data_IF_382079076633
#
_entry.id   IF_382079076633
#
_cell.length_a   1.000
_cell.length_b   1.000
_cell.length_c   1.000
_cell.angle_alpha   90.00
_cell.angle_beta   90.00
_cell.angle_gamma   90.00
#
_symmetry.space_group_name_H-M   'P 1'
#
loop_
_entity.id
_entity.type
_entity.pdbx_description
1 polymer ?
#
# COMPACT_ATOMS: atom_id res chain seq x y z
N UNK A 1 -15.52 -21.92 11.16
CA UNK A 1 -15.10 -20.42 12.51
C UNK A 1 -15.27 -19.08 11.46
N UNK A 2 -16.63 -18.14 11.55
CA UNK A 2 -16.69 -17.23 11.29
C UNK A 2 -15.61 -16.20 11.49
N UNK A 3 -14.33 -15.87 10.63
CA UNK A 3 -13.58 -14.82 10.80
C UNK A 3 -13.59 -13.74 11.00
N UNK A 4 -13.27 -12.83 12.08
CA UNK A 4 -13.61 -11.77 12.26
C UNK A 4 -13.06 -11.08 11.75
N UNK A 5 -14.51 -10.85 10.54
CA UNK A 5 -14.17 -9.65 9.61
C UNK A 5 -13.97 -8.52 9.89
N UNK A 6 -13.84 -7.05 9.88
CA UNK A 6 -14.17 -6.21 10.23
C UNK A 6 -14.63 -5.03 9.49
N UNK A 7 -14.37 -5.43 7.88
CA UNK A 7 -15.22 -4.68 6.68
C UNK A 7 -15.78 -5.77 5.80
N UNK A 8 -17.16 -5.80 5.23
CA UNK A 8 -17.16 -6.38 4.56
C UNK A 8 -18.22 -6.22 3.40
N UNK A 9 -17.86 -5.65 2.35
CA UNK A 9 -18.20 -5.03 0.98
C UNK A 9 -19.32 -5.91 0.10
N UNK A 10 -21.02 -5.93 -0.52
CA UNK A 10 -20.86 -6.73 -1.23
C UNK A 10 -21.31 -5.78 -2.72
N UNK A 11 -21.46 -5.84 -3.80
CA UNK A 11 -21.75 -5.26 -4.90
C UNK A 11 -21.69 -3.35 -4.70
N UNK A 12 -20.82 -2.47 -3.67
CA UNK A 12 -20.38 -1.66 -3.92
C UNK A 12 -20.84 -0.46 -5.21
N UNK A 13 -21.42 0.03 -5.35
CA UNK A 13 -21.36 0.90 -6.82
C UNK A 13 -21.31 2.83 -6.09
N UNK A 14 -20.29 3.33 -6.63
CA UNK A 14 -20.50 4.92 -6.55
C UNK A 14 -20.34 5.34 -7.65
N UNK A 15 -22.03 6.16 -8.25
CA UNK A 15 -21.76 7.04 -9.88
C UNK A 15 -21.60 8.80 -9.08
N UNK A 16 -20.92 9.00 -9.92
CA UNK A 16 -20.89 10.80 -9.75
C UNK A 16 -21.20 11.05 -11.21
N UNK A 17 -23.03 11.67 -11.63
CA UNK A 17 -23.12 12.18 -12.85
C UNK A 17 -23.20 10.92 -13.70
N UNK A 18 -22.42 11.04 -14.76
CA UNK A 18 -22.25 9.94 -15.76
C UNK A 18 -21.21 8.87 -15.78
N UNK A 19 -20.33 9.41 -14.51
CA UNK A 19 -19.11 8.43 -13.97
C UNK A 19 -19.09 7.93 -13.28
N UNK A 20 -18.89 6.22 -13.29
CA UNK A 20 -19.25 5.35 -12.34
C UNK A 20 -17.98 5.08 -12.11
N UNK A 21 -17.35 5.91 -10.58
CA UNK A 21 -16.35 5.89 -9.31
C UNK A 21 -15.90 4.36 -8.94
N UNK A 22 -16.93 3.67 -8.38
CA UNK A 22 -16.90 2.23 -7.86
C UNK A 22 -18.06 1.58 -8.37
N UNK A 23 -17.71 1.03 -9.16
CA UNK A 23 -18.64 -0.04 -10.32
C UNK A 23 -18.54 -1.92 -9.56
N UNK A 24 -19.81 -1.98 -9.02
CA UNK A 24 -19.92 -3.59 -7.83
C UNK A 24 -18.69 -4.37 -7.45
N UNK A 25 -18.36 -3.55 -6.58
CA UNK A 25 -17.00 -3.92 -5.57
C UNK A 25 -17.31 -4.72 -4.90
N UNK A 26 -16.52 -6.11 -4.29
CA UNK A 26 -17.25 -6.80 -3.31
C UNK A 26 -15.58 -7.70 -2.63
N UNK A 27 -15.61 -7.29 -1.51
CA UNK A 27 -14.02 -7.40 -0.89
C UNK A 27 -14.16 -7.82 0.84
N UNK A 28 -13.61 -8.41 1.72
CA UNK A 28 -13.83 -8.00 3.00
C UNK A 28 -12.30 -7.84 3.38
N UNK A 29 -12.63 -7.31 5.12
CA UNK A 29 -11.38 -7.44 5.61
C UNK A 29 -10.88 -8.00 7.28
N UNK A 30 -10.08 -8.88 7.27
CA UNK A 30 -10.14 -9.42 8.77
C UNK A 30 -9.43 -8.57 9.73
N UNK A 31 -9.70 -9.22 10.78
CA UNK A 31 -9.31 -8.04 12.15
C UNK A 31 -7.69 -8.63 11.87
N UNK A 32 -6.93 -7.29 12.29
CA UNK A 32 -5.72 -7.35 12.53
C UNK A 32 -4.53 -7.50 11.37
N UNK A 33 -5.29 -7.40 10.31
CA UNK A 33 -4.53 -7.70 8.85
C UNK A 33 -4.39 -6.34 8.69
N UNK A 34 -2.70 -6.31 7.53
CA UNK A 34 -2.79 -4.58 6.94
C UNK A 34 -3.29 -5.38 5.36
N UNK A 35 -4.67 -4.74 4.96
CA UNK A 35 -5.09 -4.70 3.66
C UNK A 35 -4.81 -3.24 2.67
N UNK A 36 -4.48 -3.48 1.44
CA UNK A 36 -4.09 -2.47 1.21
C UNK A 36 -5.18 -2.45 -0.45
N UNK A 37 -5.45 -1.44 -0.34
CA UNK A 37 -6.23 -0.76 -1.86
C UNK A 37 -5.37 -0.59 -3.06
N UNK A 38 -4.43 -1.11 -3.91
CA UNK A 38 -3.69 -0.66 -5.03
C UNK A 38 -3.96 -0.35 -6.07
N UNK A 39 -3.80 0.96 -6.64
CA UNK A 39 -4.28 1.50 -7.97
C UNK A 39 -4.05 2.96 -8.33
N UNK A 40 -4.31 2.93 -9.76
CA UNK A 40 -3.74 4.10 -10.17
C UNK A 40 -4.70 5.44 -9.93
N UNK A 41 -4.25 7.06 -9.43
CA UNK A 41 -4.97 7.97 -9.47
C UNK A 41 -6.34 8.15 -10.82
N UNK A 42 -7.28 8.34 -9.62
CA UNK A 42 -8.80 7.61 -10.20
C UNK A 42 -9.06 6.57 -10.06
N UNK A 43 -8.56 5.82 -9.73
CA UNK A 43 -9.15 4.14 -10.09
C UNK A 43 -10.33 4.03 -8.72
N UNK A 44 -10.54 4.68 -7.89
CA UNK A 44 -11.72 4.66 -7.29
C UNK A 44 -11.53 4.65 -5.86
N UNK A 45 -10.13 4.51 -5.72
CA UNK A 45 -9.79 4.47 -4.19
C UNK A 45 -10.66 4.99 -3.44
N UNK A 46 -9.78 6.16 -3.32
CA UNK A 46 -10.54 7.74 -2.67
C UNK A 46 -11.95 7.34 -1.91
N UNK A 47 -12.76 7.05 -3.20
CA UNK A 47 -14.36 7.13 -3.04
C UNK A 47 -14.54 5.84 -2.07
N UNK A 48 -14.19 4.64 -2.30
CA UNK A 48 -14.13 3.15 -1.69
C UNK A 48 -13.79 3.99 0.05
N UNK A 49 -12.77 4.24 0.05
CA UNK A 49 -12.05 4.88 1.39
C UNK A 49 -13.45 5.53 2.09
N UNK A 50 -13.74 6.80 1.83
CA UNK A 50 -14.63 7.71 1.86
C UNK A 50 -16.27 7.32 2.34
N UNK A 51 -16.09 5.79 2.20
CA UNK A 51 -17.48 5.36 1.75
C UNK A 51 -17.47 4.55 3.47
N UNK A 52 -16.53 3.76 3.21
CA UNK A 52 -15.49 2.63 4.84
C UNK A 52 -15.87 3.81 5.58
N UNK A 53 -15.69 5.02 5.61
CA UNK A 53 -15.05 6.07 6.71
C UNK A 53 -16.60 6.84 6.78
N UNK A 54 -17.38 6.13 6.41
CA UNK A 54 -19.08 7.06 6.69
C UNK A 54 -18.78 8.13 6.55
N UNK A 55 -18.05 8.78 5.45
CA UNK A 55 -18.27 10.42 4.72
C UNK A 55 -19.17 10.45 3.59
N UNK A 56 -19.14 9.09 2.65
CA UNK A 56 -20.52 9.08 1.88
C UNK A 56 -20.94 7.98 1.82
N UNK A 57 -22.24 8.02 1.14
CA UNK A 57 -23.19 6.83 1.14
C UNK A 57 -22.84 6.29 -0.83
N UNK A 58 -22.85 4.89 0.06
CA UNK A 58 -23.20 4.17 -1.74
C UNK A 58 -24.43 4.51 -2.22
N UNK A 59 -24.37 4.31 -3.63
CA UNK A 59 -25.60 3.90 -4.68
C UNK A 59 -26.62 2.93 -4.36
N UNK A 60 -25.67 1.99 -4.32
CA UNK A 60 -25.66 0.36 -4.83
C UNK A 60 -24.46 -0.09 -3.96
N UNK A 61 -25.21 -1.48 -3.45
CA UNK A 61 -24.60 -2.80 -2.26
C UNK A 61 -24.89 -2.40 -1.05
N UNK A 62 -23.94 -3.70 -0.56
CA UNK A 62 -23.75 -3.33 1.39
C UNK A 62 -22.47 -3.63 1.60
N UNK A 63 -22.40 -2.14 2.41
CA UNK A 63 -21.20 -1.92 3.51
C UNK A 63 -21.71 -2.70 4.92
N UNK A 64 -21.09 -2.74 5.34
CA UNK A 64 -20.60 -3.39 7.10
C UNK A 64 -19.52 -2.92 7.59
N UNK A 65 -19.09 -2.30 8.56
CA UNK A 65 -18.22 -2.33 9.22
C UNK A 65 -18.36 -2.84 10.87
N UNK A 66 -17.61 -4.03 11.36
CA UNK A 66 -18.20 -4.11 12.74
C UNK A 66 -19.41 -4.90 12.80
N UNK A 67 -19.85 -5.19 11.75
CA UNK A 67 -21.38 -5.77 11.85
C UNK A 67 -22.41 -5.15 11.55
N UNK A 68 -21.70 -3.86 11.47
CA UNK A 68 -22.94 -2.37 11.26
C UNK A 68 -22.96 -2.14 10.14
N UNK A 69 -24.13 -2.08 9.44
CA UNK A 69 -24.43 -1.67 8.21
C UNK A 69 -24.54 -0.29 7.97
N UNK A 70 -24.04 0.43 7.11
CA UNK A 70 -23.43 1.54 7.10
C UNK A 70 -24.75 2.51 6.98
N UNK A 71 -26.21 1.63 5.73
CA UNK A 71 -27.37 2.31 5.78
C UNK A 71 -27.99 2.48 7.02
N UNK A 72 -27.82 1.73 8.35
CA UNK A 72 -27.93 2.37 9.77
C UNK A 72 -27.13 3.98 10.25
N UNK A 73 -27.83 5.02 9.88
CA UNK A 73 -27.30 6.00 10.17
C UNK A 73 -26.73 6.53 11.69
N UNK A 74 -27.99 6.01 12.75
CA UNK A 74 -27.96 5.52 13.89
C UNK A 74 -26.90 5.37 14.62
N UNK A 75 -26.69 4.02 14.43
CA UNK A 75 -25.18 3.43 14.46
C UNK A 75 -23.70 4.06 13.77
N UNK A 76 -23.96 4.87 12.54
CA UNK A 76 -22.89 5.17 12.12
C UNK A 76 -21.60 5.49 12.85
N UNK A 77 -22.31 6.30 14.30
CA UNK A 77 -21.53 7.17 15.53
C UNK A 77 -20.52 6.06 16.22
N UNK A 78 -20.90 4.92 16.27
CA UNK A 78 -20.56 3.62 16.83
C UNK A 78 -18.88 3.43 16.30
N UNK A 79 -19.70 3.04 14.74
CA UNK A 79 -18.34 2.89 13.62
C UNK A 79 -16.90 4.08 13.61
N UNK A 80 -17.96 4.82 13.97
CA UNK A 80 -16.25 6.34 13.66
C UNK A 80 -15.74 6.86 14.95
N UNK A 81 -15.96 5.91 16.39
CA UNK A 81 -15.32 5.94 17.27
C UNK A 81 -14.31 4.78 17.58
N UNK A 82 -15.08 3.73 16.48
CA UNK A 82 -13.67 2.69 16.26
C UNK A 82 -12.64 2.61 15.33
N UNK A 83 -13.01 3.53 14.51
CA UNK A 83 -12.03 3.88 13.62
C UNK A 83 -11.45 4.96 13.33
N UNK A 84 -9.78 5.26 13.42
CA UNK A 84 -8.85 6.29 13.01
C UNK A 84 -8.47 6.50 11.56
N UNK A 85 -8.30 8.03 11.11
CA UNK A 85 -8.02 8.32 9.97
C UNK A 85 -7.25 9.17 9.74
N UNK A 86 -6.24 9.00 8.98
CA UNK A 86 -5.51 9.63 8.50
C UNK A 86 -5.31 9.77 7.06
N UNK A 87 -5.86 11.05 6.89
CA UNK A 87 -6.35 11.36 5.28
C UNK A 87 -4.76 11.67 4.44
N UNK A 88 -4.95 11.34 3.13
CA UNK A 88 -3.74 12.13 2.10
C UNK A 88 -3.29 13.22 2.22
N UNK A 89 -3.98 14.72 2.22
CA UNK A 89 -3.60 15.77 2.71
C UNK A 89 -3.90 16.42 4.01
N UNK A 90 -3.39 15.08 5.07
CA UNK A 90 -3.27 15.33 6.41
C UNK A 90 -2.15 16.98 7.05
N UNK A 91 -2.83 18.10 7.56
CA UNK A 91 -2.33 19.02 8.08
C UNK A 91 -2.66 19.53 10.03
N UNK A 92 -1.59 19.25 10.58
CA UNK A 92 -1.89 19.58 11.98
C UNK A 92 -1.76 21.17 12.45
N UNK A 93 -1.81 21.72 13.49
CA UNK A 93 -1.52 23.21 13.72
C UNK A 93 0.02 23.42 13.26
N UNK A 94 -0.02 24.69 12.63
CA UNK A 94 1.86 24.87 12.12
C UNK A 94 2.42 25.25 13.42
N UNK A 95 1.68 26.35 14.36
CA UNK A 95 2.32 27.18 15.19
C UNK A 95 2.23 26.12 16.77
N UNK A 96 1.85 25.15 16.64
CA UNK A 96 1.60 24.14 18.08
C UNK A 96 2.90 23.17 17.55
N UNK A 97 3.60 22.97 18.87
CA UNK A 97 4.48 21.97 19.25
C UNK A 97 3.64 20.60 18.73
N UNK A 98 4.51 19.76 18.79
CA UNK A 98 3.93 18.17 18.30
C UNK A 98 3.17 18.08 19.68
N UNK A 99 3.88 17.52 20.93
CA UNK A 99 2.69 17.71 21.97
C UNK A 99 1.53 18.78 22.14
N UNK A 100 1.41 19.77 21.77
CA UNK A 100 0.42 20.53 21.95
C UNK A 100 -0.61 19.72 20.70
N UNK A 101 -0.26 19.63 19.84
CA UNK A 101 -1.27 19.30 18.37
C UNK A 101 -1.34 18.11 19.05
N UNK A 102 -0.82 16.70 19.89
CA UNK A 102 -1.25 15.60 20.25
C UNK A 102 -2.28 15.67 21.27
N UNK A 103 -1.81 16.89 22.66
CA UNK A 103 -2.75 17.36 23.59
C UNK A 103 -4.17 17.93 23.10
N UNK A 104 -4.50 18.65 21.78
CA UNK A 104 -5.42 19.28 21.63
C UNK A 104 -6.68 18.03 20.58
N UNK A 105 -5.86 17.11 20.17
CA UNK A 105 -6.47 16.02 19.62
C UNK A 105 -7.04 14.90 20.48
N UNK A 106 -6.17 14.56 21.78
CA UNK A 106 -6.76 13.91 22.56
C UNK A 106 -7.77 14.78 23.52
N UNK A 107 -7.97 15.83 23.88
CA UNK A 107 -8.77 16.56 24.23
C UNK A 107 -10.41 16.71 23.58
N UNK A 108 -9.91 17.18 21.85
CA UNK A 108 -11.38 16.79 21.27
C UNK A 108 -12.15 15.34 21.13
N UNK A 109 -11.06 14.42 21.21
CA UNK A 109 -11.53 12.66 21.42
C UNK A 109 -11.97 12.74 22.71
N UNK A 110 -11.78 13.26 23.69
CA UNK A 110 -12.24 12.64 25.06
C UNK A 110 -11.48 11.52 25.61
N UNK A 111 -10.01 11.10 25.04
CA UNK A 111 -8.80 10.16 25.13
C UNK A 111 -8.18 10.28 26.28
N UNK A 112 -8.14 9.48 27.07
CA UNK A 112 -7.11 9.07 28.23
C UNK A 112 -5.57 8.81 27.73
N UNK A 113 -5.53 8.87 26.50
CA UNK A 113 -3.76 8.16 25.76
C UNK A 113 -2.68 8.98 26.41
N UNK A 114 -2.13 8.52 26.89
CA UNK A 114 -0.48 8.78 27.03
C UNK A 114 0.03 9.60 25.95
N UNK A 115 0.09 11.24 25.70
CA UNK A 115 0.51 11.79 24.46
C UNK A 115 2.14 11.38 24.65
N UNK A 116 2.64 11.60 25.91
CA UNK A 116 4.22 10.97 26.11
C UNK A 116 4.89 9.71 25.56
N UNK A 117 3.54 8.54 25.38
CA UNK A 117 3.75 7.29 24.77
C UNK A 117 3.51 7.61 23.34
N UNK A 118 2.38 8.05 22.87
CA UNK A 118 2.03 8.56 21.39
C UNK A 118 3.17 9.08 20.80
N UNK A 119 3.55 10.11 21.51
CA UNK A 119 5.60 10.93 20.80
C UNK A 119 6.68 9.47 20.78
N UNK A 120 6.55 9.12 22.10
CA UNK A 120 7.86 8.01 21.58
C UNK A 120 7.47 6.84 20.45
N UNK A 121 6.29 6.18 20.33
CA UNK A 121 6.00 5.39 19.60
C UNK A 121 5.63 5.68 18.48
N UNK A 122 5.71 7.14 17.78
CA UNK A 122 6.09 7.15 16.59
C UNK A 122 7.33 8.25 16.04
N UNK A 123 8.45 7.91 17.24
CA UNK A 123 9.86 8.30 17.24
C UNK A 123 10.32 9.32 17.13
N UNK A 124 9.65 10.36 17.70
CA UNK A 124 9.65 11.73 18.13
C UNK A 124 10.10 12.60 19.34
N UNK A 125 10.73 11.73 19.98
CA UNK A 125 10.75 12.76 21.68
C UNK A 125 11.38 13.34 21.33
N UNK A 126 13.04 13.28 20.81
CA UNK A 126 13.81 14.99 20.55
C UNK A 126 13.26 15.95 19.62
N UNK A 127 11.62 16.00 18.99
CA UNK A 127 10.93 16.74 18.99
C UNK A 127 9.50 17.39 19.56
N UNK A 128 9.39 16.90 20.54
CA UNK A 128 8.47 16.93 21.32
C UNK A 128 7.85 18.53 21.62
N UNK A 129 8.67 19.19 21.65
CA UNK A 129 8.44 20.85 21.81
C UNK A 129 9.17 21.50 20.14
N UNK A 130 8.96 20.68 19.22
CA UNK A 130 9.41 21.23 18.08
C UNK A 130 8.46 21.68 17.13
N UNK A 131 7.88 23.10 16.38
CA UNK A 131 6.78 23.46 16.20
C UNK A 131 6.13 22.32 14.69
N UNK A 132 5.43 22.30 14.30
CA UNK A 132 4.83 21.56 13.28
C UNK A 132 5.66 21.67 12.42
N UNK A 133 5.04 23.34 11.82
CA UNK A 133 5.53 23.51 10.56
C UNK A 133 7.07 23.58 10.38
N UNK A 134 8.10 23.29 11.52
CA UNK A 134 9.40 23.13 11.03
C UNK A 134 9.84 21.59 11.04
N UNK A 135 8.85 20.74 11.37
CA UNK A 135 8.99 19.04 10.96
C UNK A 135 9.24 18.69 9.12
N UNK A 136 10.44 18.03 8.93
CA UNK A 136 10.05 17.24 7.73
C UNK A 136 9.17 17.04 7.54
N UNK A 137 8.80 16.32 6.32
CA UNK A 137 7.36 15.93 5.43
C UNK A 137 7.03 14.55 6.45
N UNK A 138 8.53 13.55 6.70
CA UNK A 138 8.03 12.25 7.26
C UNK A 138 7.27 12.33 8.86
N UNK A 139 8.49 13.00 9.23
CA UNK A 139 8.06 13.51 11.02
C UNK A 139 6.44 14.08 11.08
N UNK A 140 5.86 15.08 10.06
CA UNK A 140 4.48 15.44 9.59
C UNK A 140 3.37 14.22 9.28
N UNK A 141 3.96 13.73 9.15
CA UNK A 141 3.09 11.95 8.46
C UNK A 141 3.01 11.22 9.55
N UNK A 142 4.59 11.19 10.53
CA UNK A 142 3.96 10.33 11.89
C UNK A 142 3.55 11.23 13.12
N UNK A 143 3.37 12.59 12.85
CA UNK A 143 2.29 13.09 14.06
C UNK A 143 0.85 12.74 13.05
N UNK A 144 0.56 13.09 11.82
CA UNK A 144 -0.68 12.28 11.63
C UNK A 144 -1.15 11.05 11.81
N UNK A 145 -0.01 10.50 11.76
CA UNK A 145 -0.44 8.63 12.18
C UNK A 145 -1.10 8.91 13.47
N UNK A 146 0.16 9.67 14.46
CA UNK A 146 -0.54 9.50 16.03
C UNK A 146 -1.57 10.25 16.35
N UNK A 147 -2.10 11.00 15.11
CA UNK A 147 -3.22 11.82 15.55
C UNK A 147 -4.58 10.61 15.44
N UNK A 148 -4.80 10.25 14.61
CA UNK A 148 -5.41 8.79 13.81
C UNK A 148 -5.49 7.32 14.91
N UNK A 149 -4.43 7.78 15.72
CA UNK A 149 -4.69 6.65 16.88
C UNK A 149 -4.99 7.23 18.09
N UNK A 150 -5.20 8.26 18.59
CA UNK A 150 -5.74 9.01 19.67
C UNK A 150 -7.29 8.08 20.52
N UNK A 151 -7.67 8.17 19.56
CA UNK A 151 -9.00 7.14 19.98
C UNK A 151 -8.65 5.95 20.27
N UNK A 152 -7.75 5.40 20.02
CA UNK A 152 -7.57 4.13 20.48
C UNK A 152 -7.92 2.94 19.17
N UNK A 153 -8.66 3.23 18.08
CA UNK A 153 -9.00 2.66 17.32
C UNK A 153 -8.57 1.21 17.05
N UNK A 154 -10.10 0.28 16.92
CA UNK A 154 -9.57 -1.18 16.13
C UNK A 154 -9.35 -1.61 14.50
N UNK A 155 -9.52 -0.16 14.03
CA UNK A 155 -9.55 -0.01 12.35
C UNK A 155 -8.18 1.23 11.99
N UNK A 156 -7.77 1.44 11.50
CA UNK A 156 -6.52 2.75 11.04
C UNK A 156 -6.97 2.57 9.41
N UNK A 157 -7.10 3.55 8.75
CA UNK A 157 -7.37 4.13 7.67
C UNK A 157 -5.98 5.21 7.44
N UNK A 158 -5.19 4.66 6.27
CA UNK A 158 -4.01 5.46 6.17
C UNK A 158 -4.46 5.74 4.70
N UNK A 159 -4.57 6.86 3.89
CA UNK A 159 -4.68 7.15 2.81
C UNK A 159 -3.20 7.37 2.28
N UNK A 160 -2.69 7.26 1.06
CA UNK A 160 -1.36 7.08 1.03
C UNK A 160 -0.14 7.48 2.05
N UNK A 161 0.59 6.64 2.90
CA UNK A 161 0.75 7.29 4.20
C UNK A 161 2.50 7.93 3.62
N UNK A 162 2.72 7.44 2.74
CA UNK A 162 3.90 7.67 2.51
C UNK A 162 3.96 8.51 1.25
N UNK A 163 3.38 9.07 0.46
CA UNK A 163 3.15 9.68 -0.93
C UNK A 163 4.54 11.28 -0.65
N UNK A 164 4.95 11.34 -1.15
CA UNK A 164 5.82 12.64 -1.17
C UNK A 164 7.06 12.31 -0.77
N UNK A 165 7.81 11.31 0.24
CA UNK A 165 8.62 11.04 1.33
C UNK A 165 9.82 10.53 0.58
N UNK A 166 11.07 11.07 0.87
CA UNK A 166 12.35 10.21 0.88
C UNK A 166 12.38 9.03 1.18
N UNK A 167 13.53 8.18 0.66
CA UNK A 167 13.51 7.06 0.60
C UNK A 167 13.59 6.75 2.79
N UNK A 168 14.58 7.10 3.73
CA UNK A 168 14.86 6.83 4.44
C UNK A 168 13.12 6.87 5.41
N UNK A 169 12.59 8.17 4.97
CA UNK A 169 11.33 9.32 5.56
C UNK A 169 10.24 7.74 5.57
N UNK A 170 10.17 7.34 4.19
CA UNK A 170 9.53 6.08 3.56
C UNK A 170 9.32 5.14 4.65
N UNK A 171 11.11 4.70 4.98
CA UNK A 171 11.25 3.27 5.40
C UNK A 171 10.64 3.48 7.39
N UNK A 172 10.84 4.87 7.37
CA UNK A 172 10.52 4.88 8.88
C UNK A 172 9.30 5.11 9.14
N UNK A 173 8.51 5.27 8.48
CA UNK A 173 6.68 5.51 8.16
C UNK A 173 6.36 3.77 8.20
N UNK A 174 7.04 2.85 7.44
CA UNK A 174 6.93 1.73 7.25
C UNK A 174 6.96 0.67 8.49
N UNK A 175 8.17 0.96 8.93
CA UNK A 175 8.94 0.52 10.61
C UNK A 175 7.54 1.23 11.48
N UNK A 176 7.22 1.92 11.61
CA UNK A 176 5.86 2.26 12.55
C UNK A 176 4.74 1.74 12.19
N UNK A 177 4.29 1.19 11.07
CA UNK A 177 3.02 0.97 10.23
C UNK A 177 3.11 -0.70 10.31
N UNK A 178 4.42 -1.48 10.93
CA UNK A 178 4.98 -2.59 10.82
C UNK A 178 4.58 -2.59 12.21
N UNK A 179 5.19 -2.06 13.19
CA UNK A 179 4.87 -2.21 14.89
C UNK A 179 3.18 -2.11 15.04
N UNK A 180 2.42 -1.30 14.35
CA UNK A 180 1.27 -1.29 14.39
C UNK A 180 0.35 -2.42 14.14
N UNK A 181 0.77 -2.88 13.11
CA UNK A 181 0.08 -4.30 13.09
C UNK A 181 0.61 -5.25 14.12
N UNK A 182 1.87 -5.23 14.56
CA UNK A 182 2.49 -6.22 15.58
C UNK A 182 2.01 -6.03 17.26
N UNK A 183 0.91 -4.97 17.16
CA UNK A 183 0.04 -4.49 18.04
C UNK A 183 -0.94 -5.30 17.99
N UNK A 184 -1.67 -6.09 16.91
CA UNK A 184 -2.78 -6.52 17.03
C UNK A 184 -3.99 -5.34 15.94
N UNK A 185 -3.17 -4.11 15.83
CA UNK A 185 -4.28 -3.24 14.36
C UNK A 185 -4.49 -3.37 13.31
N UNK A 186 -5.64 -3.53 13.08
CA UNK A 186 -6.09 -3.84 11.61
C UNK A 186 -5.74 -1.99 10.82
N UNK A 187 -5.25 -2.50 9.87
CA UNK A 187 -5.23 -1.27 9.16
C UNK A 187 -5.36 -1.26 7.74
N UNK A 188 -5.91 -0.50 6.86
CA UNK A 188 -6.61 -0.52 6.10
C UNK A 188 -5.68 0.64 4.98
N UNK A 189 -5.02 0.37 4.22
CA UNK A 189 -4.25 1.58 3.54
C UNK A 189 -4.47 1.79 1.75
N UNK A 190 -4.24 3.08 1.22
CA UNK A 190 -4.88 2.79 0.16
C UNK A 190 -2.66 3.44 -0.77
N UNK A 191 -2.55 2.81 -1.59
CA UNK A 191 -1.52 3.68 -2.31
C UNK A 191 -1.33 3.61 -3.98
N UNK A 192 -0.30 4.29 -4.57
CA UNK A 192 -0.14 4.01 -5.64
C UNK A 192 1.33 3.35 -5.92
N UNK A 193 1.57 2.77 -4.25
CA UNK A 193 3.41 2.65 -4.80
C UNK A 193 3.69 1.07 -4.52
N UNK A 194 3.14 -0.05 -5.35
CA UNK A 194 3.72 -1.10 -5.40
C UNK A 194 4.69 -1.79 -4.42
N UNK A 195 5.62 -1.25 -4.01
CA UNK A 195 7.27 -1.40 -2.99
C UNK A 195 6.31 -1.09 -1.88
N UNK A 196 5.56 -0.14 -1.22
CA UNK A 196 4.60 0.26 -0.05
C UNK A 196 3.39 -1.27 -0.13
N UNK A 197 2.89 -1.57 -0.90
CA UNK A 197 1.89 -2.62 -0.67
C UNK A 197 2.32 -4.23 -0.50
N UNK A 198 3.31 -3.82 -1.39
CA UNK A 198 4.40 -5.41 -0.90
C UNK A 198 4.79 -5.56 0.26
N UNK A 199 5.33 -4.73 0.71
CA UNK A 199 6.15 -4.70 2.31
C UNK A 199 5.12 -4.40 3.10
N UNK A 200 4.29 -4.51 3.44
CA UNK A 200 2.96 -3.56 4.64
C UNK A 200 2.12 -5.01 4.55
N UNK A 201 1.91 -4.97 3.36
CA UNK A 201 -0.05 -5.90 3.40
C UNK A 201 0.21 -6.96 3.20
N UNK A 202 -0.81 -7.82 4.50
CA UNK A 202 -1.18 -9.46 4.00
C UNK A 202 -1.94 -9.84 3.05
N UNK A 203 -2.49 -8.95 2.37
CA UNK A 203 -3.59 -8.73 1.29
C UNK A 203 -3.69 -7.59 0.64
N UNK A 204 -3.40 -7.75 -1.52
CA UNK A 204 -3.51 -6.30 -1.93
C UNK A 204 -5.01 -6.72 -2.68
N UNK A 205 -5.57 -5.65 -2.88
CA UNK A 205 -6.68 -5.39 -3.84
C UNK A 205 -6.15 -4.41 -4.72
N UNK A 206 -6.33 -5.08 -6.16
CA UNK A 206 -5.84 -4.21 -6.83
C UNK A 206 -7.71 -3.61 -7.85
N UNK A 207 -7.40 -2.49 -7.84
CA UNK A 207 -8.51 -1.57 -8.67
C UNK A 207 -7.80 -0.62 -9.58
N UNK A 208 -8.93 -0.58 -10.77
CA UNK A 208 -8.35 0.12 -11.54
C UNK A 208 -10.30 -0.14 -12.66
N UNK A 209 -10.11 1.00 -13.09
CA UNK A 209 -11.49 2.10 -13.16
C UNK A 209 -12.89 1.46 -12.56
N UNK A 210 -12.47 1.84 -11.12
CA UNK A 210 -13.86 1.75 -10.44
C UNK A 210 -13.55 -0.20 -9.85
N UNK A 211 -12.86 -1.06 -10.64
CA UNK A 211 -13.11 -2.71 -10.69
C UNK A 211 -12.29 -3.41 -10.06
N UNK A 212 -12.48 -4.62 -9.32
CA UNK A 212 -11.32 -4.95 -9.21
C UNK A 212 -10.70 -5.55 -9.82
N UNK A 213 -9.68 -6.08 -10.11
CA UNK A 213 -8.95 -7.02 -11.35
C UNK A 213 -8.13 -8.22 -10.50
N UNK A 214 -7.86 -7.92 -9.31
CA UNK A 214 -6.96 -9.01 -8.56
C UNK A 214 -6.83 -9.01 -6.88
N UNK A 215 -6.82 -9.63 -6.52
CA UNK A 215 -6.40 -9.85 -5.06
C UNK A 215 -6.17 -11.09 -4.67
N UNK A 216 -4.88 -11.02 -3.48
CA UNK A 216 -4.45 -12.13 -2.58
C UNK A 216 -3.33 -11.69 -2.19
N UNK A 217 -2.39 -12.15 -1.48
CA UNK A 217 -1.13 -11.76 -0.74
C UNK A 217 -0.25 -11.59 -1.70
N UNK A 218 0.57 -10.66 -1.42
CA UNK A 218 2.09 -9.72 -2.40
C UNK A 218 2.46 -11.09 -3.26
N UNK A 219 2.75 -12.18 -2.61
CA UNK A 219 3.20 -13.35 -2.64
C UNK A 219 2.71 -13.80 -4.12
N UNK A 220 1.05 -14.20 -3.90
CA UNK A 220 0.01 -15.11 -4.58
C UNK A 220 0.02 -14.11 -5.81
N UNK A 221 -0.16 -12.79 -5.76
CA UNK A 221 0.43 -11.91 -6.98
C UNK A 221 1.02 -12.18 -7.98
N UNK A 222 2.50 -11.60 -7.30
CA UNK A 222 3.72 -12.00 -7.40
C UNK A 222 3.95 -13.45 -8.61
N UNK A 223 3.53 -14.71 -7.95
CA UNK A 223 3.49 -15.88 -8.63
C UNK A 223 2.41 -15.95 -10.04
N UNK A 224 1.09 -15.61 -9.58
CA UNK A 224 0.44 -15.76 -10.56
C UNK A 224 0.50 -14.78 -11.67
N UNK A 225 1.09 -13.76 -11.35
CA UNK A 225 1.08 -12.45 -12.36
C UNK A 225 2.47 -11.61 -12.84
N UNK A 226 3.29 -11.89 -11.72
CA UNK A 226 4.76 -11.46 -11.91
C UNK A 226 5.50 -11.66 -12.90
N UNK A 227 5.06 -12.70 -13.72
CA UNK A 227 6.01 -13.21 -14.61
C UNK A 227 7.10 -13.96 -14.62
N UNK A 228 7.77 -14.66 -15.42
CA UNK A 228 9.42 -15.11 -15.14
C UNK A 228 10.60 -14.61 -14.51
N UNK A 229 11.30 -15.36 -13.45
CA UNK A 229 12.49 -15.25 -13.23
C UNK A 229 13.88 -14.89 -14.47
N UNK A 230 14.43 -13.91 -14.86
CA UNK A 230 15.29 -13.63 -16.03
C UNK A 230 16.30 -13.46 -15.58
N UNK A 231 17.43 -13.64 -16.17
CA UNK A 231 18.58 -13.07 -16.71
C UNK A 231 18.92 -12.16 -17.74
N UNK A 232 19.37 -10.43 -17.34
CA UNK A 232 19.58 -10.18 -18.63
C UNK A 232 21.31 -9.74 -18.70
N UNK A 233 21.66 -9.89 -20.32
CA UNK A 233 23.08 -9.71 -20.52
C UNK A 233 22.99 -8.69 -21.18
N UNK A 234 24.10 -8.01 -20.77
CA UNK A 234 24.27 -6.70 -21.80
C UNK A 234 25.91 -7.33 -22.19
N UNK A 235 26.05 -6.61 -23.18
CA UNK A 235 28.12 -6.82 -23.99
C UNK A 235 28.37 -8.32 -23.98
N UNK A 236 27.06 -9.31 -23.74
CA UNK A 236 27.58 -10.71 -24.30
C UNK A 236 27.54 -11.18 -25.75
N UNK A 237 28.78 -11.92 -25.87
CA UNK A 237 28.70 -12.86 -27.01
C UNK A 237 27.87 -13.71 -27.33
N UNK A 238 26.44 -13.72 -28.34
CA UNK A 238 25.82 -14.56 -28.61
C UNK A 238 25.86 -15.80 -28.79
N UNK A 239 27.60 -15.96 -29.27
CA UNK A 239 27.93 -17.52 -29.55
C UNK A 239 28.06 -18.13 -28.08
N UNK A 240 28.59 -17.97 -27.28
CA UNK A 240 28.63 -18.22 -25.65
C UNK A 240 27.45 -19.30 -25.84
N UNK A 241 26.00 -18.80 -25.79
CA UNK A 241 24.66 -18.96 -25.52
C UNK A 241 24.49 -20.11 -26.35
N UNK A 242 24.92 -19.82 -27.75
CA UNK A 242 24.45 -20.49 -28.50
C UNK A 242 25.73 -22.47 -28.83
N UNK A 243 26.51 -21.89 -28.31
CA UNK A 243 27.29 -23.01 -27.95
C UNK A 243 26.78 -24.01 -26.50
N UNK A 244 26.17 -23.43 -26.35
CA UNK A 244 25.76 -24.32 -24.51
C UNK A 244 24.34 -24.32 -24.77
N UNK A 245 23.69 -24.14 -26.10
CA UNK A 245 22.17 -24.17 -26.38
C UNK A 245 21.22 -23.58 -25.10
N UNK A 246 21.23 -22.39 -24.86
CA UNK A 246 20.77 -21.32 -23.45
C UNK A 246 19.49 -20.45 -24.75
N UNK A 247 18.43 -20.87 -24.62
CA UNK A 247 17.62 -20.04 -25.54
C UNK A 247 17.53 -18.49 -24.88
N UNK A 248 17.76 -17.38 -25.50
CA UNK A 248 17.37 -15.96 -24.80
C UNK A 248 16.56 -15.32 -25.91
N UNK A 249 16.17 -14.13 -25.88
CA UNK A 249 15.67 -13.15 -26.45
C UNK A 249 16.65 -11.98 -26.38
N UNK A 250 16.27 -10.81 -27.38
CA UNK A 250 16.58 -9.65 -27.49
C UNK A 250 15.31 -8.56 -27.49
N UNK A 251 16.32 -7.59 -26.44
CA UNK A 251 15.36 -6.46 -26.91
C UNK A 251 15.28 -5.26 -27.77
N UNK A 252 14.63 -3.99 -27.50
CA UNK A 252 14.75 -3.02 -28.63
C UNK A 252 16.18 -2.48 -28.06
N UNK A 253 16.66 -2.65 -27.03
CA UNK A 253 18.01 -2.25 -26.54
C UNK A 253 19.50 -3.09 -26.68
N UNK A 254 18.88 -4.30 -27.29
CA UNK A 254 19.84 -5.06 -27.55
C UNK A 254 20.72 -5.76 -26.46
N UNK A 255 19.61 -5.82 -25.45
CA UNK A 255 19.88 -6.81 -24.14
C UNK A 255 19.59 -7.96 -24.72
N UNK A 256 20.35 -9.35 -23.99
CA UNK A 256 19.84 -10.26 -23.94
C UNK A 256 18.95 -11.00 -22.55
N UNK A 257 18.02 -11.29 -23.01
CA UNK A 257 16.95 -11.76 -22.08
C UNK A 257 16.91 -13.41 -21.92
N UNK A 258 17.19 -13.91 -20.73
CA UNK A 258 17.20 -15.54 -20.40
C UNK A 258 16.21 -15.81 -19.46
N UNK A 259 15.54 -16.60 -19.47
CA UNK A 259 14.41 -16.79 -18.22
C UNK A 259 14.75 -18.04 -17.93
N UNK A 260 14.46 -18.70 -16.86
CA UNK A 260 15.11 -19.58 -15.85
C UNK A 260 13.55 -19.77 -14.77
N UNK A 261 13.97 -21.23 -14.69
CA UNK A 261 12.76 -21.42 -13.80
C UNK A 261 13.34 -22.39 -12.24
N UNK A 262 14.54 -22.53 -12.27
CA UNK A 262 14.95 -22.70 -11.06
C UNK A 262 16.68 -22.58 -10.63
N UNK A 263 17.27 -22.49 -9.88
CA UNK A 263 18.66 -22.48 -9.54
C UNK A 263 19.26 -22.90 -10.65
N UNK A 264 19.58 -24.42 -10.76
CA UNK A 264 20.00 -25.37 -11.32
C UNK A 264 20.48 -24.61 -13.17
N UNK A 265 19.33 -24.60 -13.50
CA UNK A 265 19.29 -23.22 -14.55
C UNK A 265 20.09 -21.89 -14.49
N UNK A 266 20.14 -21.23 -13.54
CA UNK A 266 21.10 -20.18 -13.29
C UNK A 266 21.99 -20.21 -13.16
N UNK A 267 22.42 -21.22 -12.38
CA UNK A 267 24.10 -21.66 -12.31
C UNK A 267 24.51 -22.33 -13.67
N UNK A 268 23.94 -22.76 -14.50
CA UNK A 268 24.27 -22.73 -15.79
C UNK A 268 24.44 -21.70 -16.67
N UNK A 269 23.68 -20.57 -16.41
CA UNK A 269 23.69 -19.13 -17.46
C UNK A 269 24.59 -18.44 -16.66
N UNK A 270 25.10 -18.65 -15.67
CA UNK A 270 26.10 -18.02 -14.70
C UNK A 270 27.43 -18.41 -15.55
N UNK A 271 27.53 -19.85 -15.40
CA UNK A 271 28.71 -20.49 -15.64
C UNK A 271 29.22 -20.47 -16.95
N UNK A 272 28.13 -20.14 -17.80
CA UNK A 272 28.19 -19.61 -19.47
C UNK A 272 29.30 -18.57 -19.53
N UNK A 273 28.43 -17.70 -18.71
CA UNK A 273 29.02 -15.98 -19.51
C UNK A 273 30.06 -15.29 -18.34
N UNK A 274 29.96 -15.73 -16.92
CA UNK A 274 31.09 -15.52 -16.49
C UNK A 274 32.80 -15.33 -17.07
N UNK A 275 32.93 -16.18 -17.06
CA UNK A 275 34.74 -16.11 -18.32
C UNK A 275 34.89 -14.42 -18.84
N UNK A 276 33.73 -14.36 -19.36
CA UNK A 276 34.27 -12.30 -19.96
C UNK A 276 33.65 -11.40 -19.20
N UNK A 277 34.98 -10.94 -18.62
CA UNK A 277 34.97 -9.74 -17.53
C UNK A 277 34.18 -8.78 -18.24
N UNK A 278 33.39 -8.95 -19.54
CA UNK A 278 32.86 -7.15 -20.07
C UNK A 278 31.24 -7.66 -20.18
N UNK A 279 30.65 -8.91 -19.52
CA UNK A 279 29.41 -8.90 -19.37
C UNK A 279 28.99 -8.40 -18.09
N UNK A 280 27.60 -7.65 -18.06
CA UNK A 280 27.39 -7.28 -17.31
C UNK A 280 26.09 -8.15 -16.84
N UNK A 281 25.76 -8.33 -15.62
CA UNK A 281 24.42 -9.87 -15.47
C UNK A 281 23.51 -8.78 -14.22
N UNK A 282 22.35 -8.89 -14.25
CA UNK A 282 21.07 -8.25 -13.96
C UNK A 282 20.47 -9.85 -13.53
N UNK A 283 19.96 -10.20 -12.36
CA UNK A 283 19.44 -11.24 -12.38
C UNK A 283 17.72 -10.26 -12.40
N UNK A 284 16.78 -10.71 -12.57
CA UNK A 284 15.89 -9.95 -12.66
C UNK A 284 14.70 -11.24 -12.07
N UNK A 285 13.73 -10.96 -10.87
CA UNK A 285 13.18 -11.61 -9.42
C UNK A 285 11.62 -11.09 -10.15
N UNK A 286 10.56 -11.74 -10.07
CA UNK A 286 9.30 -11.19 -10.19
C UNK A 286 9.06 -10.74 -8.97
N UNK A 287 8.46 -8.74 -9.41
CA UNK A 287 7.71 -8.43 -8.66
C UNK A 287 6.22 -7.93 -8.51
N UNK A 288 5.60 -7.15 -7.61
CA UNK A 288 4.39 -6.57 -7.64
C UNK A 288 4.45 -5.63 -8.87
N UNK A 289 5.19 -4.61 -9.33
CA UNK A 289 5.28 -3.83 -10.65
C UNK A 289 4.94 -5.30 -11.95
N UNK A 290 5.74 -5.73 -11.92
CA UNK A 290 5.50 -6.54 -13.08
C UNK A 290 4.09 -7.42 -13.29
N UNK A 291 3.84 -7.92 -11.66
CA UNK A 291 2.49 -8.45 -11.80
C UNK A 291 1.19 -7.40 -12.25
N UNK A 292 1.79 -5.66 -11.81
CA UNK A 292 0.85 -5.03 -12.30
C UNK A 292 0.74 -4.52 -13.75
N UNK A 293 2.10 -4.28 -14.25
CA UNK A 293 2.00 -4.53 -15.63
C UNK A 293 1.31 -5.29 -16.51
N UNK A 294 1.45 -6.93 -16.05
CA UNK A 294 0.65 -7.92 -16.53
C UNK A 294 -0.48 -7.82 -16.57
N UNK A 295 -1.04 -7.29 -15.79
CA UNK A 295 -2.42 -7.64 -15.06
C UNK A 295 -3.46 -6.60 -15.86
N UNK A 296 -2.50 -4.93 -16.27
CA UNK A 296 -3.04 -4.16 -16.91
C UNK A 296 -2.72 -3.21 -17.82
N UNK A 297 -1.61 -3.93 -18.71
CA UNK A 297 -0.66 -3.42 -19.54
C UNK A 297 0.09 -1.83 -19.68
N UNK A 298 0.26 -1.46 -18.08
CA UNK A 298 0.37 -0.32 -18.40
C UNK A 298 0.90 -0.58 -16.70
N UNK A 299 2.09 0.97 -16.76
CA UNK A 299 2.57 0.90 -15.56
C UNK A 299 2.19 2.44 -14.44
N UNK A 300 2.24 2.61 -13.08
CA UNK A 300 2.00 3.39 -12.55
C UNK A 300 3.00 4.29 -12.30
N UNK A 301 3.36 5.62 -12.50
CA UNK A 301 4.43 6.71 -12.45
C UNK A 301 4.90 6.74 -10.83
N UNK A 302 5.49 7.16 -10.24
CA UNK A 302 5.54 7.87 -9.01
C UNK A 302 4.22 8.98 -8.41
N UNK A 303 4.12 9.70 -9.90
CA UNK A 303 2.94 10.54 -9.75
C UNK A 303 1.35 10.06 -9.37
N UNK A 304 1.31 8.50 -9.88
CA UNK A 304 0.13 7.77 -9.24
C UNK A 304 -1.01 7.35 -10.49
N UNK A 305 0.12 8.27 -12.14
CA UNK A 305 -0.51 7.73 -13.20
C UNK A 305 -0.30 6.97 -13.75
N UNK A 306 -1.34 6.28 -14.37
CA UNK A 306 -1.04 4.99 -15.47
C UNK A 306 -0.88 5.18 -16.75
N UNK A 307 0.57 4.93 -17.12
CA UNK A 307 0.92 4.93 -18.69
C UNK A 307 0.91 3.69 -19.33
#
# INVERSE_FOLDING_TARGET
>A
MKQNIVINIEGLTKTYDEFIAVNEISFDVNKGEVFALLGPNGAGKTTTVEIIECLKTPDNGKVEIFGINLKDKNKQKEIKRKIGVMPQNFNAFDWLTVKENLDYFRNLYDSNISVDELIDRIGLVKKTDSMYKTLSGGMKQRVGIAISLINEPELLFLDEPTAGLDPQARRETWNLIKKLKQQGKTIFLTTHYMEEAQELSDRILIIIEGKIVASGSPSELIENYGGNKSIILKNCDRNILEKKNIQYEIDTESQIHIIFDNNDQLFKILAAVTDDPNVEIEIKKPNLDEAFLNLTGRRINDEGLAK
#
